data_IF_843136651045
#
_entry.id   IF_843136651045
#
_cell.length_a   1.000
_cell.length_b   1.000
_cell.length_c   1.000
_cell.angle_alpha   90.00
_cell.angle_beta   90.00
_cell.angle_gamma   90.00
#
_symmetry.space_group_name_H-M   'P 1'
#
loop_
_entity.id
_entity.type
_entity.pdbx_description
1 polymer ?
#
# COMPACT_ATOMS: atom_id res chain seq x y z
N UNK A 1 38.55 13.72 22.34
CA UNK A 1 37.94 13.45 20.94
C UNK A 1 37.03 15.10 20.62
N UNK A 2 37.69 16.28 20.01
CA UNK A 2 37.60 17.04 20.36
C UNK A 2 36.12 17.64 19.40
N UNK A 3 34.90 17.63 19.51
CA UNK A 3 34.01 18.09 18.84
C UNK A 3 34.51 19.43 18.28
N UNK A 4 34.80 19.82 16.73
CA UNK A 4 34.41 20.95 16.05
C UNK A 4 33.40 21.88 16.30
N UNK A 5 33.86 22.96 17.00
CA UNK A 5 32.48 24.34 16.71
C UNK A 5 32.28 24.93 14.83
N UNK A 6 31.28 24.42 14.75
CA UNK A 6 30.76 24.85 13.73
C UNK A 6 31.11 26.50 13.39
N UNK A 7 32.08 26.92 11.96
CA UNK A 7 32.57 28.27 12.29
C UNK A 7 32.09 29.18 11.71
N UNK A 8 31.79 30.33 11.62
CA UNK A 8 30.76 31.43 10.66
C UNK A 8 30.51 32.13 9.22
N UNK A 9 31.25 30.83 8.41
CA UNK A 9 30.93 30.59 7.50
C UNK A 9 30.00 29.62 6.73
N UNK A 10 28.83 28.99 8.20
CA UNK A 10 27.90 28.22 7.76
C UNK A 10 26.42 28.91 7.82
N UNK A 11 26.11 29.66 6.42
CA UNK A 11 25.44 30.66 6.45
C UNK A 11 24.93 29.79 5.55
N UNK A 12 23.75 29.16 5.58
CA UNK A 12 22.63 28.67 5.24
C UNK A 12 22.48 29.65 3.84
N UNK A 13 22.22 29.43 2.72
CA UNK A 13 21.59 30.48 1.38
C UNK A 13 19.95 30.79 2.21
N UNK A 14 20.02 32.42 1.53
CA UNK A 14 18.76 32.67 1.92
C UNK A 14 17.76 32.04 1.01
N UNK A 15 17.00 31.61 1.52
CA UNK A 15 16.06 30.76 0.51
C UNK A 15 14.68 31.86 0.33
N UNK A 16 14.23 32.22 -0.78
CA UNK A 16 13.41 33.32 -0.74
C UNK A 16 12.22 33.22 -0.24
N UNK A 17 11.26 33.71 0.28
CA UNK A 17 10.12 33.34 1.25
C UNK A 17 8.97 32.64 0.69
N UNK A 18 9.06 31.44 1.04
CA UNK A 18 7.73 30.66 -0.12
C UNK A 18 6.38 31.51 0.04
N UNK A 19 6.09 32.15 -1.33
CA UNK A 19 4.60 32.66 -0.63
C UNK A 19 3.54 31.48 -1.05
N UNK A 20 2.90 31.37 0.67
CA UNK A 20 2.07 30.98 1.22
C UNK A 20 0.62 30.94 0.54
N UNK A 21 0.32 30.27 -0.59
CA UNK A 21 -1.01 30.57 -1.23
C UNK A 21 -2.13 30.48 0.05
N UNK A 22 -3.39 31.10 -0.74
CA UNK A 22 -4.56 32.06 0.31
C UNK A 22 -5.09 30.03 0.53
N UNK A 23 -5.48 29.87 2.11
CA UNK A 23 -6.37 28.35 2.40
C UNK A 23 -7.48 28.49 1.62
N UNK A 24 -7.42 27.38 0.39
CA UNK A 24 -8.74 27.47 0.15
C UNK A 24 -9.97 26.72 0.80
N UNK A 25 -11.39 27.29 0.48
CA UNK A 25 -12.25 27.25 1.70
C UNK A 25 -12.40 25.78 1.53
N UNK A 26 -12.63 24.92 2.58
CA UNK A 26 -12.73 23.51 2.80
C UNK A 26 -14.06 23.16 2.52
N UNK A 27 -14.40 22.65 1.37
CA UNK A 27 -15.72 21.72 0.90
C UNK A 27 -15.91 20.65 2.01
N UNK A 28 -17.54 21.46 2.61
CA UNK A 28 -18.05 20.48 3.88
C UNK A 28 -19.14 19.92 2.90
N UNK A 29 -19.29 18.49 3.21
CA UNK A 29 -20.34 17.74 2.74
C UNK A 29 -21.57 17.66 3.73
N UNK A 30 -22.53 18.00 3.15
CA UNK A 30 -23.87 17.60 3.89
C UNK A 30 -24.51 16.81 4.95
N UNK A 31 -24.44 16.87 6.16
CA UNK A 31 -24.94 15.78 7.42
C UNK A 31 -24.70 14.75 6.49
N UNK A 32 -26.63 15.07 5.87
CA UNK A 32 -27.73 13.84 5.17
C UNK A 32 -27.03 12.87 4.20
N UNK A 33 -25.87 13.36 3.38
CA UNK A 33 -25.06 12.71 2.75
C UNK A 33 -24.32 12.38 3.26
N UNK A 34 -23.58 12.73 4.27
CA UNK A 34 -22.41 11.77 5.27
C UNK A 34 -23.00 10.42 5.78
N UNK A 35 -24.31 11.20 6.27
CA UNK A 35 -25.02 9.94 7.08
C UNK A 35 -25.14 8.83 6.49
N UNK A 36 -25.80 8.90 5.27
CA UNK A 36 -26.26 8.22 4.13
C UNK A 36 -24.79 7.19 3.17
N UNK A 37 -24.01 8.13 3.41
CA UNK A 37 -22.59 7.10 2.94
C UNK A 37 -21.85 6.22 4.08
N UNK A 38 -22.30 6.79 4.95
CA UNK A 38 -21.81 5.74 6.29
C UNK A 38 -22.61 4.94 6.40
N UNK A 39 -23.98 4.62 6.24
CA UNK A 39 -24.82 3.60 6.16
C UNK A 39 -24.62 2.75 5.12
N UNK A 40 -24.27 2.98 3.63
CA UNK A 40 -23.61 2.00 2.49
C UNK A 40 -22.26 1.10 2.75
N UNK A 41 -21.11 2.29 3.39
CA UNK A 41 -20.16 1.60 3.76
C UNK A 41 -20.73 0.53 5.26
N UNK A 42 -20.71 1.15 5.71
CA UNK A 42 -21.43 0.24 7.06
C UNK A 42 -21.71 -1.20 6.36
N UNK A 43 -22.95 -1.42 5.52
CA UNK A 43 -23.77 -2.53 5.08
C UNK A 43 -22.37 -3.35 4.03
N UNK A 44 -21.96 -2.62 3.34
CA UNK A 44 -20.39 -3.43 2.91
C UNK A 44 -19.67 -4.37 3.57
N UNK A 45 -18.68 -3.39 4.82
CA UNK A 45 -17.91 -3.95 5.62
C UNK A 45 -18.69 -4.75 6.63
N UNK A 46 -20.06 -5.23 6.57
CA UNK A 46 -20.53 -5.83 7.34
C UNK A 46 -20.05 -7.57 6.79
N UNK A 47 -20.51 -7.37 5.16
CA UNK A 47 -20.35 -8.54 5.10
C UNK A 47 -18.80 -9.06 4.43
N UNK A 48 -17.80 -8.01 5.17
CA UNK A 48 -16.47 -8.38 5.11
C UNK A 48 -15.91 -10.00 5.66
N UNK A 49 -15.52 -11.14 4.49
CA UNK A 49 -15.15 -12.14 4.89
C UNK A 49 -13.59 -12.38 4.83
N UNK A 50 -12.10 -12.79 5.30
CA UNK A 50 -12.70 -13.04 7.14
C UNK A 50 -13.07 -11.99 7.98
N UNK A 51 -12.72 -11.08 7.75
CA UNK A 51 -12.34 -10.17 8.82
C UNK A 51 -12.85 -8.60 7.96
N UNK A 52 -13.76 -7.75 9.35
CA UNK A 52 -14.69 -6.55 8.57
C UNK A 52 -13.73 -5.74 8.09
N UNK A 53 -12.39 -5.70 8.04
CA UNK A 53 -11.37 -4.65 7.11
C UNK A 53 -11.17 -5.40 6.02
N UNK A 54 -11.68 -6.47 5.25
CA UNK A 54 -11.35 -6.66 4.24
C UNK A 54 -11.76 -6.11 2.61
N UNK A 55 -12.99 -5.24 3.09
CA UNK A 55 -12.84 -3.88 2.06
C UNK A 55 -13.01 -2.82 2.39
N UNK A 56 -11.85 -2.85 3.55
CA UNK A 56 -12.22 -1.34 4.09
C UNK A 56 -11.47 0.07 2.72
N UNK A 57 -9.78 -0.97 2.10
CA UNK A 57 -9.38 -0.13 1.07
C UNK A 57 -10.46 0.11 0.00
N UNK A 58 -11.11 -1.06 -0.45
CA UNK A 58 -12.21 -0.82 -1.56
C UNK A 58 -12.90 0.38 -1.27
N UNK A 59 -13.58 0.41 0.17
CA UNK A 59 -14.83 1.06 0.12
C UNK A 59 -13.78 2.58 0.23
N UNK A 60 -12.82 2.66 0.84
CA UNK A 60 -11.84 4.03 1.15
C UNK A 60 -11.81 4.81 -0.17
N UNK A 61 -11.33 4.05 -1.12
CA UNK A 61 -11.21 3.82 -2.82
C UNK A 61 -12.14 4.70 -3.40
N UNK A 62 -12.94 3.97 -3.28
CA UNK A 62 -14.76 4.41 -4.18
C UNK A 62 -15.27 5.31 -3.74
N UNK A 63 -14.94 5.93 -1.81
CA UNK A 63 -15.48 7.41 -1.68
C UNK A 63 -14.64 7.89 -2.27
N UNK A 64 -13.01 8.13 -1.90
CA UNK A 64 -12.22 8.75 -2.50
C UNK A 64 -12.53 9.31 -3.90
N UNK A 65 -12.24 8.61 -4.58
CA UNK A 65 -12.35 8.63 -6.05
C UNK A 65 -13.69 9.47 -6.85
N UNK A 66 -14.72 9.13 -5.88
CA UNK A 66 -16.06 9.93 -6.06
C UNK A 66 -16.03 11.31 -5.88
N UNK A 67 -15.65 11.51 -4.60
CA UNK A 67 -15.00 12.74 -3.92
C UNK A 67 -14.22 13.67 -5.31
N UNK A 68 -12.83 13.10 -5.42
CA UNK A 68 -12.06 13.96 -7.00
C UNK A 68 -13.04 13.95 -7.98
N UNK A 69 -13.99 13.53 -8.54
CA UNK A 69 -14.80 13.56 -9.61
C UNK A 69 -15.73 14.82 -9.13
N UNK A 70 -15.81 14.99 -7.89
CA UNK A 70 -17.03 15.96 -7.90
C UNK A 70 -15.84 17.53 -7.37
N UNK A 71 -15.00 17.15 -7.19
CA UNK A 71 -13.79 18.31 -7.80
C UNK A 71 -13.22 18.40 -6.58
N UNK A 72 -13.85 17.88 -5.09
CA UNK A 72 -12.63 18.04 -4.43
C UNK A 72 -10.69 17.51 -4.57
N UNK A 73 -9.83 18.18 -3.77
CA UNK A 73 -8.54 17.78 -3.45
C UNK A 73 -8.42 16.53 -3.25
N UNK A 74 -6.99 16.07 -4.02
CA UNK A 74 -6.95 14.50 -3.29
C UNK A 74 -6.84 14.09 -1.85
N UNK A 75 -6.18 14.94 -0.56
CA UNK A 75 -5.80 15.14 0.25
C UNK A 75 -6.89 15.71 1.40
N UNK A 76 -8.23 16.45 0.95
CA UNK A 76 -9.48 16.55 1.25
C UNK A 76 -10.67 15.19 1.28
N UNK A 77 -10.45 14.63 -0.10
CA UNK A 77 -10.72 13.65 -0.58
C UNK A 77 -10.90 12.34 0.48
N UNK A 78 -9.32 12.46 0.61
CA UNK A 78 -9.23 11.14 1.42
C UNK A 78 -9.35 11.43 2.95
N UNK A 79 -9.17 12.26 3.51
CA UNK A 79 -9.47 12.56 4.85
C UNK A 79 -10.49 11.90 5.23
N UNK A 80 -11.78 12.72 4.21
CA UNK A 80 -13.31 12.48 4.47
C UNK A 80 -13.34 11.24 4.20
N UNK A 81 -12.67 10.05 3.31
CA UNK A 81 -12.97 8.99 2.82
C UNK A 81 -12.34 7.86 4.20
N UNK A 82 -11.27 8.64 4.80
CA UNK A 82 -10.78 7.75 6.21
C UNK A 82 -11.59 8.09 7.09
N UNK A 83 -12.12 9.33 7.55
CA UNK A 83 -13.40 9.48 8.49
C UNK A 83 -14.82 8.61 7.91
N UNK A 84 -14.98 8.25 7.15
CA UNK A 84 -16.62 7.65 6.43
C UNK A 84 -16.33 6.06 6.68
N UNK A 85 -15.14 5.38 6.49
CA UNK A 85 -14.80 4.32 6.61
C UNK A 85 -14.34 4.19 8.32
N UNK A 86 -13.80 4.87 9.22
CA UNK A 86 -13.51 4.37 10.44
C UNK A 86 -14.98 4.85 11.21
N UNK A 87 -15.73 5.57 10.33
CA UNK A 87 -17.51 5.40 11.70
C UNK A 87 -17.85 4.74 10.95
N UNK A 88 -17.64 3.88 9.83
CA UNK A 88 -18.67 2.94 9.40
C UNK A 88 -18.07 1.39 10.17
N UNK A 89 -16.77 1.34 10.43
CA UNK A 89 -16.19 0.67 11.25
C UNK A 89 -16.49 0.39 12.49
N UNK A 90 -16.35 1.68 13.23
CA UNK A 90 -17.02 2.04 14.57
C UNK A 90 -18.46 1.14 14.92
N UNK A 91 -19.18 1.68 14.03
CA UNK A 91 -21.01 1.22 14.31
C UNK A 91 -21.16 -0.44 13.92
N UNK A 92 -19.85 -1.47 13.03
CA UNK A 92 -19.84 -2.79 13.48
C UNK A 92 -19.03 -3.30 14.93
N UNK A 93 -18.91 -2.23 15.48
CA UNK A 93 -17.75 -2.77 16.89
C UNK A 93 -16.90 -3.29 16.59
N UNK A 94 -16.18 -2.70 15.25
CA UNK A 94 -14.45 -3.45 15.09
C UNK A 94 -13.54 -2.69 15.77
N UNK A 95 -12.58 -3.77 16.29
CA UNK A 95 -11.50 -2.98 16.85
C UNK A 95 -10.18 -2.90 15.85
N UNK A 96 -9.27 -2.12 15.79
CA UNK A 96 -7.81 -2.54 14.95
C UNK A 96 -7.67 -2.93 16.36
N UNK A 97 -6.71 -4.26 15.73
CA UNK A 97 -5.13 -4.27 16.46
C UNK A 97 -4.52 -3.47 16.66
N UNK A 98 -3.67 -3.44 17.63
CA UNK A 98 -2.52 -2.31 18.12
C UNK A 98 -1.66 -2.46 17.38
N UNK A 99 -0.76 -1.35 17.03
CA UNK A 99 0.48 -1.26 16.69
C UNK A 99 1.34 -3.10 16.97
N UNK A 100 1.39 -3.54 17.70
CA UNK A 100 1.90 -4.40 18.60
C UNK A 100 1.70 -5.82 18.25
N UNK A 101 0.48 -5.73 18.43
CA UNK A 101 -0.67 -7.22 17.67
C UNK A 101 -0.37 -6.80 16.16
N UNK A 102 -0.84 -6.02 15.38
CA UNK A 102 -0.08 -5.99 13.96
C UNK A 102 1.00 -6.95 13.84
N UNK A 103 2.17 -6.69 14.28
CA UNK A 103 3.51 -7.38 14.22
C UNK A 103 3.40 -8.93 13.37
N UNK A 104 4.51 -8.86 12.58
CA UNK A 104 4.56 -10.58 11.76
C UNK A 104 4.50 -11.24 13.40
N UNK A 105 5.53 -10.95 14.27
CA UNK A 105 6.18 -12.19 15.62
C UNK A 105 4.28 -12.31 16.16
N UNK A 106 3.31 -11.51 16.43
CA UNK A 106 2.41 -11.32 17.40
C UNK A 106 1.13 -12.57 16.13
N UNK A 107 1.37 -12.47 14.90
CA UNK A 107 0.78 -13.53 14.02
C UNK A 107 0.94 -14.85 14.20
N UNK A 108 2.43 -14.88 14.55
CA UNK A 108 2.54 -16.49 14.66
C UNK A 108 2.66 -16.86 16.22
N UNK A 109 2.15 -17.97 16.97
CA UNK A 109 2.24 -18.67 18.02
C UNK A 109 3.95 -18.60 18.99
N UNK A 110 4.01 -17.52 19.11
CA UNK A 110 5.30 -17.38 20.12
C UNK A 110 6.51 -16.96 19.18
N UNK A 111 7.59 -16.95 19.68
CA UNK A 111 8.85 -16.36 19.09
C UNK A 111 9.61 -17.58 18.06
N UNK A 112 8.60 -18.31 17.49
CA UNK A 112 8.70 -19.89 16.93
C UNK A 112 9.03 -19.22 15.40
N UNK A 113 10.64 -19.50 15.20
CA UNK A 113 11.61 -19.12 13.93
C UNK A 113 10.63 -19.59 12.76
N UNK A 114 10.32 -18.89 11.81
CA UNK A 114 9.32 -19.33 10.80
C UNK A 114 9.96 -20.82 9.97
N UNK A 115 9.25 -21.85 10.39
CA UNK A 115 10.25 -23.34 9.76
C UNK A 115 9.72 -23.22 8.53
N UNK A 116 10.82 -22.78 7.32
CA UNK A 116 10.56 -23.27 5.94
C UNK A 116 10.48 -24.67 6.22
N UNK A 117 9.19 -25.48 6.00
CA UNK A 117 9.52 -26.99 5.94
C UNK A 117 9.66 -27.73 4.28
N UNK A 118 9.74 -26.38 3.39
CA UNK A 118 8.84 -26.56 1.87
C UNK A 118 9.77 -25.88 1.06
N UNK A 119 10.94 -26.00 0.32
CA UNK A 119 11.51 -25.31 -1.55
C UNK A 119 10.94 -24.13 -1.74
N UNK A 120 11.42 -23.01 -1.62
CA UNK A 120 10.85 -21.71 -2.51
C UNK A 120 10.34 -22.18 -3.87
N UNK A 121 11.09 -22.48 -4.02
CA UNK A 121 11.25 -23.27 -5.93
C UNK A 121 10.13 -24.16 -6.25
N UNK A 122 10.37 -25.50 -5.65
CA UNK A 122 9.47 -26.84 -6.20
C UNK A 122 8.73 -27.18 -5.17
N UNK A 123 8.51 -26.45 -4.19
CA UNK A 123 8.05 -27.07 -2.82
C UNK A 123 8.23 -28.05 -2.04
N UNK A 124 8.93 -28.93 -2.56
CA UNK A 124 9.41 -30.51 -2.03
C UNK A 124 9.79 -29.81 -0.94
N UNK A 125 9.69 -31.03 0.28
CA UNK A 125 9.73 -30.60 1.83
C UNK A 125 11.55 -30.27 1.91
N UNK A 126 11.79 -29.55 2.78
CA UNK A 126 13.34 -29.29 3.41
C UNK A 126 13.81 -30.79 3.86
N UNK A 127 14.89 -31.16 3.77
CA UNK A 127 15.51 -32.21 4.78
C UNK A 127 16.77 -32.01 4.98
N UNK A 128 17.44 -31.83 6.44
CA UNK A 128 18.66 -32.15 6.38
C UNK A 128 18.80 -30.02 7.49
N UNK A 129 19.94 -29.73 7.42
CA UNK A 129 20.51 -28.29 7.75
C UNK A 129 19.54 -27.56 6.34
N UNK A 130 18.75 -28.03 5.22
CA UNK A 130 18.62 -26.87 4.56
C UNK A 130 17.81 -25.54 4.53
N UNK A 131 17.63 -24.07 4.87
CA UNK A 131 16.47 -23.32 5.29
C UNK A 131 16.02 -22.47 3.70
N UNK A 132 16.06 -23.02 2.63
CA UNK A 132 15.81 -22.15 1.19
C UNK A 132 15.56 -22.82 0.76
N UNK A 133 16.28 -23.68 0.17
CA UNK A 133 16.30 -24.61 -1.09
C UNK A 133 16.96 -26.18 -1.19
N UNK A 134 15.85 -26.86 -1.57
CA UNK A 134 16.51 -28.84 -1.44
C UNK A 134 17.39 -28.68 -1.93
N UNK A 135 18.04 -28.65 -3.20
CA UNK A 135 18.71 -28.61 -3.93
C UNK A 135 19.52 -27.38 -4.41
N UNK A 136 21.11 -27.46 -4.64
CA UNK A 136 22.00 -26.15 -5.50
C UNK A 136 20.82 -25.52 -6.81
N UNK A 137 21.05 -26.87 -7.31
CA UNK A 137 20.12 -26.25 -8.70
C UNK A 137 18.30 -26.14 -8.73
N UNK A 138 17.99 -25.90 -7.51
CA UNK A 138 16.97 -25.30 -6.71
C UNK A 138 17.14 -23.69 -6.79
N UNK A 139 18.68 -23.53 -6.25
CA UNK A 139 18.89 -22.35 -5.77
C UNK A 139 19.10 -21.75 -6.49
N UNK A 140 20.43 -21.99 -7.56
CA UNK A 140 21.01 -21.47 -8.73
C UNK A 140 19.54 -21.43 -9.49
N UNK A 141 18.65 -22.05 -10.08
CA UNK A 141 18.14 -21.58 -11.37
C UNK A 141 16.59 -20.82 -10.59
N UNK A 142 16.66 -20.71 -9.24
CA UNK A 142 15.67 -19.45 -9.03
C UNK A 142 16.38 -18.06 -8.53
N UNK A 143 17.67 -18.09 -8.48
CA UNK A 143 18.70 -16.97 -8.51
C UNK A 143 18.33 -16.71 -10.02
N UNK A 144 18.22 -16.88 -11.13
CA UNK A 144 18.39 -16.98 -12.60
C UNK A 144 17.06 -16.61 -12.92
N UNK A 145 16.07 -17.25 -12.27
CA UNK A 145 14.53 -16.46 -12.96
C UNK A 145 14.36 -14.97 -11.91
N UNK A 146 15.02 -14.52 -10.70
CA UNK A 146 15.04 -13.40 -10.27
C UNK A 146 16.11 -12.02 -10.99
N UNK A 147 16.84 -12.95 -11.42
CA UNK A 147 17.81 -12.09 -12.69
C UNK A 147 17.12 -11.86 -13.69
N UNK A 148 16.51 -12.63 -14.50
CA UNK A 148 15.76 -12.21 -15.67
C UNK A 148 14.03 -11.45 -15.13
N UNK A 149 13.76 -11.36 -13.94
CA UNK A 149 12.56 -10.81 -13.71
C UNK A 149 12.96 -9.35 -13.76
N UNK A 150 14.10 -8.85 -12.77
CA UNK A 150 14.84 -7.55 -13.05
C UNK A 150 15.45 -7.07 -14.05
N UNK A 151 15.83 -8.15 -14.91
CA UNK A 151 16.23 -7.61 -16.34
C UNK A 151 15.11 -7.11 -17.02
N UNK A 152 14.29 -8.18 -17.39
CA UNK A 152 12.80 -7.55 -17.80
C UNK A 152 12.17 -5.93 -17.51
N UNK A 153 12.56 -6.27 -15.96
CA UNK A 153 11.70 -4.73 -15.55
C UNK A 153 12.82 -3.93 -15.89
N UNK A 154 14.00 -3.86 -15.88
CA UNK A 154 14.91 -2.76 -15.95
C UNK A 154 15.04 -2.42 -17.84
N UNK A 155 14.49 -3.76 -18.16
CA UNK A 155 14.70 -3.19 -19.94
C UNK A 155 13.29 -2.42 -20.19
N UNK A 156 12.47 -2.76 -19.50
CA UNK A 156 10.87 -2.33 -19.47
C UNK A 156 11.05 -0.65 -19.50
N UNK A 157 11.48 -0.61 -18.11
CA UNK A 157 12.19 0.72 -17.96
C UNK A 157 12.85 1.39 -18.29
N UNK A 158 13.89 0.66 -18.81
CA UNK A 158 14.61 1.74 -20.51
C UNK A 158 14.12 1.79 -21.80
N UNK A 159 13.05 1.23 -21.92
CA UNK A 159 11.95 1.37 -22.99
C UNK A 159 11.12 2.28 -22.81
N UNK A 160 10.25 2.63 -21.75
CA UNK A 160 9.67 3.69 -21.13
C UNK A 160 10.43 4.91 -21.41
N UNK A 161 11.80 5.21 -21.06
CA UNK A 161 12.33 6.07 -21.05
C UNK A 161 13.02 6.60 -21.91
N UNK A 162 13.71 5.55 -23.01
CA UNK A 162 14.39 6.07 -24.33
C UNK A 162 12.94 6.13 -25.26
N UNK A 163 12.06 5.29 -25.45
CA UNK A 163 10.80 5.55 -26.02
C UNK A 163 10.00 6.18 -25.81
N UNK A 164 9.98 7.10 -25.23
CA UNK A 164 8.88 7.74 -24.66
C UNK A 164 7.36 7.47 -24.60
N UNK A 165 7.16 5.46 -24.68
CA UNK A 165 5.88 5.42 -24.84
C UNK A 165 5.04 4.91 -23.58
N UNK A 166 4.13 5.58 -22.95
CA UNK A 166 3.47 5.24 -22.45
C UNK A 166 2.85 3.87 -22.60
N UNK A 167 2.91 2.76 -22.31
CA UNK A 167 2.12 1.69 -22.54
C UNK A 167 0.85 1.47 -21.71
N UNK A 168 0.07 2.59 -22.06
CA UNK A 168 -1.41 1.92 -21.54
C UNK A 168 -2.37 1.68 -22.31
N UNK A 169 -2.07 0.77 -22.72
CA UNK A 169 -3.16 -0.14 -23.77
C UNK A 169 -2.78 -1.22 -24.53
N UNK A 170 -2.69 -2.21 -23.70
CA UNK A 170 -2.60 -3.59 -25.04
C UNK A 170 -3.40 -4.23 -23.99
N UNK A 171 -4.77 -5.17 -24.50
CA UNK A 171 -5.00 -6.13 -24.47
C UNK A 171 -6.18 -6.42 -23.46
N UNK A 172 -7.35 -5.46 -23.24
CA UNK A 172 -8.71 -6.41 -23.13
C UNK A 172 -9.28 -6.99 -24.41
N UNK A 173 -8.79 -8.71 -24.46
CA UNK A 173 -9.37 -9.29 -25.81
C UNK A 173 -10.95 -9.20 -25.84
N UNK A 174 -11.12 -8.95 -27.31
CA UNK A 174 -12.28 -9.20 -27.62
C UNK A 174 -12.51 -10.72 -28.16
N UNK A 175 -13.16 -11.45 -26.65
CA UNK A 175 -13.87 -13.46 -26.52
C UNK A 175 -14.78 -13.08 -25.84
N UNK A 176 -15.80 -12.90 -26.07
CA UNK A 176 -17.34 -13.07 -25.32
C UNK A 176 -18.66 -13.12 -25.56
N UNK A 177 -18.62 -14.48 -27.04
CA UNK A 177 -19.43 -15.13 -27.61
C UNK A 177 -20.07 -15.95 -26.56
#
# INVERSE_FOLDING_TARGET
>A
MLMRTPGPEDKLPDFPAIRIAPKKKRFKVNKDRRAHIVRVVTSILAGGEPTRFAFEATCRHAVRSRLCLNGWSWAAADDLAADVVKDALRRLGARRPTWKEGQPEWAQDGFAPILRTRCIRCHRTLEGERWKFCSELCDQSHRALIYRIRDAEQLAAYDIVAKGVTSLTSARGPNAI
#
